data_IF_224638413874
#
_entry.id   IF_224638413874
#
_cell.length_a   1.000
_cell.length_b   1.000
_cell.length_c   1.000
_cell.angle_alpha   90.00
_cell.angle_beta   90.00
_cell.angle_gamma   90.00
#
_symmetry.space_group_name_H-M   'P 1'
#
loop_
_entity.id
_entity.type
_entity.pdbx_description
1 polymer ?
#
# COMPACT_ATOMS: atom_id res chain seq x y z
N UNK A 1 13.65 -15.61 -12.96
CA UNK A 1 14.51 -16.67 -12.18
C UNK A 1 13.65 -15.98 -10.61
N UNK A 2 13.97 -14.78 -10.31
CA UNK A 2 13.62 -13.52 -9.25
C UNK A 2 12.02 -13.30 -8.86
N UNK A 3 11.27 -13.15 -10.03
CA UNK A 3 9.85 -13.51 -10.57
C UNK A 3 9.46 -14.62 -9.94
N UNK A 4 10.06 -15.73 -10.28
CA UNK A 4 9.23 -17.09 -10.30
C UNK A 4 9.30 -17.50 -8.83
N UNK A 5 10.75 -16.81 -8.32
CA UNK A 5 10.42 -17.32 -6.48
C UNK A 5 9.72 -16.30 -6.06
N UNK A 6 9.38 -15.21 -6.12
CA UNK A 6 8.43 -14.03 -5.56
C UNK A 6 6.98 -14.40 -6.05
N UNK A 7 6.66 -15.19 -7.06
CA UNK A 7 5.36 -16.38 -7.10
C UNK A 7 5.10 -16.91 -6.80
N UNK A 8 5.95 -17.86 -6.40
CA UNK A 8 6.20 -19.24 -5.78
C UNK A 8 5.78 -19.21 -4.09
N UNK A 9 6.59 -17.57 -3.78
CA UNK A 9 6.23 -17.62 -2.05
C UNK A 9 5.05 -16.51 -1.72
N UNK A 10 4.16 -15.99 -3.21
CA UNK A 10 3.51 -14.99 -2.74
C UNK A 10 2.10 -16.00 -2.67
N UNK A 11 2.06 -17.24 -3.80
CA UNK A 11 1.11 -18.31 -3.68
C UNK A 11 1.61 -19.49 -2.28
N UNK A 12 2.57 -19.87 -1.79
CA UNK A 12 2.61 -20.70 -0.88
C UNK A 12 2.10 -19.32 0.51
N UNK A 13 2.54 -18.30 0.71
CA UNK A 13 2.32 -17.52 2.17
C UNK A 13 0.30 -17.53 1.83
N UNK A 14 -0.36 -17.42 0.58
CA UNK A 14 -1.51 -17.78 0.25
C UNK A 14 -2.22 -18.72 0.77
N UNK A 15 -1.28 -20.10 0.65
CA UNK A 15 -2.01 -21.12 0.86
C UNK A 15 -2.12 -21.61 2.91
N UNK A 16 -1.05 -21.12 2.96
CA UNK A 16 -0.68 -21.60 4.50
C UNK A 16 0.26 -20.63 5.51
N UNK A 17 0.47 -19.37 5.47
CA UNK A 17 0.56 -18.36 6.03
C UNK A 17 2.05 -18.25 5.96
N UNK A 18 2.69 -16.95 6.52
CA UNK A 18 4.15 -16.41 6.28
C UNK A 18 4.84 -17.69 7.05
N UNK A 19 4.30 -18.13 8.37
CA UNK A 19 5.23 -19.14 9.34
C UNK A 19 5.49 -20.43 8.54
N UNK A 20 4.04 -21.01 7.81
CA UNK A 20 4.34 -22.40 7.43
C UNK A 20 4.90 -22.02 5.89
N UNK A 21 5.25 -21.07 5.22
CA UNK A 21 5.84 -21.01 4.14
C UNK A 21 7.42 -21.29 4.18
N UNK A 22 7.68 -22.64 4.27
CA UNK A 22 9.24 -22.71 4.25
C UNK A 22 10.05 -22.42 2.76
N UNK A 23 11.52 -21.62 2.99
CA UNK A 23 12.54 -21.21 2.37
C UNK A 23 12.54 -22.70 0.71
N UNK A 24 12.09 -24.08 1.75
CA UNK A 24 13.11 -25.02 1.00
C UNK A 24 11.53 -25.56 0.15
N UNK A 25 10.57 -25.45 0.60
CA UNK A 25 9.10 -25.68 0.14
C UNK A 25 8.99 -24.91 -1.38
N UNK A 26 9.51 -23.48 -1.01
CA UNK A 26 9.47 -22.30 -1.81
C UNK A 26 9.96 -22.87 -3.28
N UNK A 27 11.16 -23.04 -2.87
CA UNK A 27 12.66 -23.12 -3.90
C UNK A 27 12.11 -24.81 -4.72
N UNK A 28 11.86 -25.93 -3.94
CA UNK A 28 11.18 -26.48 -4.57
C UNK A 28 9.94 -26.06 -5.84
N UNK A 29 8.65 -25.65 -5.20
CA UNK A 29 7.88 -24.79 -5.85
C UNK A 29 8.26 -24.14 -7.45
N UNK A 30 9.02 -23.21 -6.84
CA UNK A 30 10.25 -22.38 -7.87
C UNK A 30 11.13 -23.07 -9.11
N UNK A 31 10.69 -24.00 -8.65
CA UNK A 31 12.03 -24.77 -9.48
C UNK A 31 13.87 -24.68 -9.34
N UNK A 32 13.79 -23.93 -8.69
CA UNK A 32 15.18 -23.58 -7.87
C UNK A 32 15.83 -24.14 -6.87
N UNK A 33 17.39 -24.40 -7.11
CA UNK A 33 18.32 -25.41 -6.53
C UNK A 33 17.98 -24.27 -4.53
N UNK A 34 17.71 -24.56 -3.75
CA UNK A 34 17.57 -24.37 -2.47
C UNK A 34 19.08 -23.11 -1.87
N UNK A 35 20.63 -23.77 -2.42
CA UNK A 35 21.08 -22.58 -2.52
C UNK A 35 21.03 -21.45 -3.07
N UNK A 36 20.51 -20.97 -3.84
CA UNK A 36 19.99 -20.06 -4.86
C UNK A 36 18.86 -19.32 -4.00
N UNK A 37 17.86 -19.84 -3.63
CA UNK A 37 17.26 -19.06 -2.73
C UNK A 37 18.25 -18.30 -1.70
N UNK A 38 18.95 -19.25 -0.45
CA UNK A 38 19.60 -18.84 0.80
C UNK A 38 20.94 -17.97 0.52
N UNK A 39 21.29 -17.83 -0.81
CA UNK A 39 22.01 -16.63 -0.92
C UNK A 39 21.35 -15.56 -1.89
N UNK A 40 19.87 -15.22 -2.18
CA UNK A 40 19.57 -14.35 -2.51
C UNK A 40 18.97 -13.74 -1.28
N UNK A 41 18.02 -14.51 -0.44
CA UNK A 41 17.27 -14.19 0.48
C UNK A 41 17.95 -13.88 2.34
N UNK A 42 18.73 -15.25 1.83
CA UNK A 42 19.20 -15.80 3.31
C UNK A 42 18.44 -15.99 4.70
N UNK A 43 17.21 -14.95 4.57
CA UNK A 43 16.29 -15.19 5.58
C UNK A 43 14.69 -15.47 4.98
N UNK A 44 13.50 -15.84 5.74
CA UNK A 44 12.87 -15.73 4.88
C UNK A 44 11.82 -14.69 5.52
N UNK A 45 12.10 -13.62 5.95
CA UNK A 45 11.59 -12.53 6.14
C UNK A 45 11.98 -11.21 5.12
N UNK A 46 13.43 -11.36 4.32
CA UNK A 46 13.71 -11.01 3.20
C UNK A 46 13.14 -11.39 2.27
N UNK A 47 12.67 -12.57 1.96
CA UNK A 47 11.83 -13.32 0.74
C UNK A 47 10.46 -12.56 1.15
N UNK A 48 9.45 -12.79 2.39
CA UNK A 48 8.52 -11.79 2.36
C UNK A 48 8.43 -10.65 2.44
N UNK A 49 9.54 -9.77 2.61
CA UNK A 49 9.74 -8.09 1.98
C UNK A 49 9.59 -7.80 1.37
N UNK A 50 10.25 -8.86 0.40
CA UNK A 50 10.36 -8.43 -1.49
C UNK A 50 9.18 -9.15 -1.78
N UNK A 51 8.66 -10.16 -1.61
CA UNK A 51 7.23 -9.97 -2.34
C UNK A 51 6.35 -8.46 -2.10
N UNK A 52 5.77 -8.51 -0.50
CA UNK A 52 5.48 -6.77 -0.22
C UNK A 52 5.93 -5.88 -0.94
N UNK A 53 7.33 -5.78 -0.97
CA UNK A 53 7.42 -4.57 -2.20
C UNK A 53 7.50 -4.80 -3.67
N UNK A 54 7.19 -5.78 -4.18
CA UNK A 54 6.61 -6.22 -5.32
C UNK A 54 5.58 -5.96 -5.92
N UNK A 55 4.36 -6.33 -4.50
CA UNK A 55 3.35 -6.29 -4.90
C UNK A 55 2.73 -4.86 -4.98
N UNK A 56 3.10 -4.38 -3.41
CA UNK A 56 3.09 -2.63 -3.69
C UNK A 56 3.49 -1.91 -5.03
N UNK A 57 4.50 -2.47 -5.22
CA UNK A 57 4.62 -2.01 -6.98
C UNK A 57 4.02 -1.85 -8.38
N UNK A 58 3.17 -3.44 -7.82
CA UNK A 58 2.55 -3.02 -8.81
C UNK A 58 0.45 -2.80 -8.93
N UNK A 59 0.52 -2.50 -7.48
CA UNK A 59 -0.81 -1.38 -7.11
C UNK A 59 -0.29 -0.07 -7.90
N UNK A 60 1.01 0.38 -7.04
CA UNK A 60 1.20 1.50 -7.63
C UNK A 60 1.57 1.65 -9.09
N UNK A 61 1.82 0.71 -9.99
CA UNK A 61 1.97 0.84 -11.75
C UNK A 61 0.75 0.89 -11.99
N UNK A 62 -0.72 0.41 -11.79
CA UNK A 62 -1.77 0.40 -12.00
C UNK A 62 -2.28 1.78 -11.88
N UNK A 63 -1.87 2.51 -10.20
CA UNK A 63 -2.14 4.04 -10.34
C UNK A 63 -1.42 4.71 -10.92
N UNK A 64 -0.20 4.13 -11.65
CA UNK A 64 0.57 5.13 -12.69
C UNK A 64 -0.34 5.27 -14.01
N UNK A 65 -0.87 4.07 -14.34
CA UNK A 65 -1.80 4.03 -15.87
C UNK A 65 -2.85 4.22 -15.51
N UNK A 66 -3.40 4.47 -14.33
CA UNK A 66 -5.19 4.80 -14.57
C UNK A 66 -4.84 6.43 -14.47
N UNK A 67 -3.50 7.12 -13.72
CA UNK A 67 -3.35 8.61 -13.64
C UNK A 67 -2.89 8.62 -14.92
N UNK A 68 -2.76 8.34 -16.02
CA UNK A 68 -2.15 8.48 -17.42
C UNK A 68 -3.20 8.84 -18.18
N UNK A 69 -4.23 7.69 -17.73
CA UNK A 69 -5.08 7.95 -19.02
C UNK A 69 -6.75 8.80 -18.52
N UNK A 70 -6.72 9.73 -16.78
CA UNK A 70 -7.56 10.31 -16.63
C UNK A 70 -7.05 11.62 -17.17
N UNK A 71 -7.98 12.70 -18.01
CA UNK A 71 -7.74 14.07 -18.20
C UNK A 71 -8.29 14.77 -16.35
N UNK A 72 -7.35 15.90 -16.01
CA UNK A 72 -7.34 16.70 -15.21
C UNK A 72 -6.78 15.68 -13.99
N UNK A 73 -6.37 17.06 -13.06
CA UNK A 73 -4.94 16.57 -11.77
C UNK A 73 -6.62 16.06 -10.62
N UNK A 74 -7.08 16.80 -10.46
CA UNK A 74 -8.17 16.25 -9.26
C UNK A 74 -9.04 15.08 -9.77
N UNK A 75 -8.86 14.87 -10.94
CA UNK A 75 -9.91 13.53 -11.29
C UNK A 75 -8.62 12.35 -11.29
N UNK A 76 -7.74 12.52 -11.22
CA UNK A 76 -6.29 11.71 -11.58
C UNK A 76 -5.95 11.13 -10.26
N UNK A 77 -6.19 12.40 -9.10
CA UNK A 77 -5.92 12.17 -7.45
C UNK A 77 -7.46 11.24 -6.90
N UNK A 78 -8.51 11.77 -7.54
CA UNK A 78 -9.71 10.89 -6.76
C UNK A 78 -9.67 9.27 -7.89
N UNK A 79 -9.49 9.14 -8.74
CA UNK A 79 -9.42 7.88 -9.53
C UNK A 79 -8.20 6.96 -8.60
N UNK A 80 -7.38 7.30 -8.17
CA UNK A 80 -5.81 6.73 -7.92
C UNK A 80 -6.31 6.59 -6.31
N UNK A 81 -7.19 7.24 -5.63
CA UNK A 81 -7.58 7.21 -4.67
C UNK A 81 -8.68 6.17 -4.34
N UNK A 82 -9.96 5.96 -5.28
CA UNK A 82 -10.40 4.68 -5.37
C UNK A 82 -10.00 3.99 -5.56
N UNK A 83 -9.16 3.95 -6.50
CA UNK A 83 -8.36 2.38 -6.59
C UNK A 83 -7.71 2.09 -5.42
N UNK A 84 -7.07 2.75 -4.80
CA UNK A 84 -6.21 2.12 -3.52
C UNK A 84 -6.88 1.71 -2.35
N UNK A 85 -8.60 2.63 -2.22
CA UNK A 85 -9.40 1.81 -1.56
C UNK A 85 -10.13 0.89 -1.95
N UNK A 86 -10.42 0.51 -3.05
CA UNK A 86 -11.01 -0.96 -3.49
C UNK A 86 -9.70 -2.38 -3.30
N UNK A 87 -8.53 -1.61 -3.62
CA UNK A 87 -7.34 -2.67 -3.82
C UNK A 87 -7.00 -3.13 -2.23
N UNK A 88 -7.12 -2.02 -1.46
CA UNK A 88 -7.06 -2.49 0.14
C UNK A 88 -7.93 -3.76 0.71
N UNK A 89 -8.99 -3.95 0.21
CA UNK A 89 -9.72 -4.61 0.36
C UNK A 89 -10.07 -6.01 -0.28
N UNK A 90 -9.81 -5.68 -1.02
CA UNK A 90 -9.99 -6.87 -2.44
C UNK A 90 -8.23 -7.66 -2.54
N UNK A 91 -7.18 -7.26 -2.23
CA UNK A 91 -6.16 -7.10 -2.61
C UNK A 91 -5.66 -9.22 -1.36
N UNK A 92 -5.35 -10.35 -2.28
CA UNK A 92 -5.71 -11.47 -1.53
C UNK A 92 -4.36 -11.59 -0.11
N UNK A 93 -3.50 -11.15 -0.89
CA UNK A 93 -2.24 -10.28 0.58
C UNK A 93 -4.14 -10.17 1.65
N UNK A 94 -4.86 -9.22 2.20
CA UNK A 94 -5.33 -9.18 2.69
C UNK A 94 -6.30 -10.06 3.20
N UNK A 95 -6.82 -10.59 1.99
CA UNK A 95 -8.80 -11.20 1.93
C UNK A 95 -8.16 -12.56 2.42
N UNK A 96 -6.98 -13.24 1.70
CA UNK A 96 -6.95 -15.13 1.52
C UNK A 96 -6.27 -14.89 3.10
N UNK A 97 -4.81 -14.40 3.36
CA UNK A 97 -4.31 -14.28 4.88
C UNK A 97 -5.36 -14.36 5.64
N UNK A 98 -6.20 -13.50 6.00
CA UNK A 98 -7.29 -13.59 6.83
C UNK A 98 -8.02 -14.93 6.69
N UNK A 99 -8.36 -15.31 5.96
CA UNK A 99 -9.36 -16.47 5.81
C UNK A 99 -8.37 -17.54 6.18
N UNK A 100 -7.06 -17.67 5.94
CA UNK A 100 -6.26 -18.73 6.01
C UNK A 100 -5.31 -19.27 7.17
N UNK A 101 -5.20 -17.98 7.49
CA UNK A 101 -4.05 -17.52 8.88
C UNK A 101 -4.76 -16.73 9.57
N UNK A 102 -5.84 -16.26 10.50
CA UNK A 102 -6.46 -14.89 11.12
C UNK A 102 -5.45 -14.39 12.13
N UNK A 103 -5.36 -14.84 12.72
CA UNK A 103 -4.52 -14.65 14.12
C UNK A 103 -2.98 -14.43 13.63
N UNK A 104 -2.52 -14.75 12.57
CA UNK A 104 -1.14 -14.32 11.73
C UNK A 104 -0.84 -13.42 11.21
N UNK A 105 -1.91 -13.10 10.28
CA UNK A 105 -2.13 -11.83 9.40
C UNK A 105 -2.79 -10.75 10.46
N UNK A 106 -3.61 -11.01 11.34
CA UNK A 106 -3.82 -9.78 12.31
C UNK A 106 -1.84 -9.42 13.06
N UNK A 107 -1.36 -10.32 13.49
CA UNK A 107 0.00 -9.84 13.84
C UNK A 107 0.75 -9.38 12.70
N UNK A 108 0.25 -9.99 11.89
CA UNK A 108 1.63 -9.10 10.73
C UNK A 108 0.84 -7.40 10.19
N UNK A 109 -0.06 -7.71 10.19
CA UNK A 109 -1.04 -6.31 9.39
C UNK A 109 -1.04 -5.44 10.55
N UNK A 110 -0.88 -5.72 11.70
CA UNK A 110 -1.06 -4.72 13.11
C UNK A 110 0.28 -4.57 14.14
N UNK A 111 0.71 -5.62 14.60
CA UNK A 111 1.95 -5.44 15.64
C UNK A 111 3.44 -5.19 14.37
N UNK A 112 3.21 -5.95 13.35
CA UNK A 112 4.61 -5.68 12.64
C UNK A 112 4.21 -5.30 11.62
N UNK A 113 3.15 -3.55 11.26
CA UNK A 113 2.63 -3.21 10.27
C UNK A 113 3.61 -2.25 9.63
N UNK A 114 4.36 -2.07 11.03
CA UNK A 114 5.48 -0.65 10.80
C UNK A 114 6.21 -0.72 9.03
N UNK A 115 6.81 -1.80 8.52
CA UNK A 115 6.93 -1.96 7.40
C UNK A 115 5.78 -1.86 6.03
N UNK A 116 5.31 -2.28 6.06
CA UNK A 116 4.18 -2.18 5.20
C UNK A 116 3.67 -0.85 5.25
N UNK A 117 3.38 -0.19 6.26
CA UNK A 117 2.91 1.56 6.33
C UNK A 117 3.80 2.33 5.85
N UNK A 118 5.17 1.71 6.59
CA UNK A 118 6.33 2.70 6.20
C UNK A 118 7.08 2.71 4.38
N UNK A 119 6.97 1.30 4.17
CA UNK A 119 6.95 1.96 2.45
C UNK A 119 5.63 2.22 1.71
N UNK A 120 4.31 2.16 2.25
CA UNK A 120 3.52 3.03 1.87
C UNK A 120 3.69 4.55 1.81
N UNK A 121 4.49 5.06 3.11
CA UNK A 121 4.78 6.45 3.41
C UNK A 121 5.30 7.05 2.13
N UNK A 122 6.56 5.94 1.92
CA UNK A 122 7.75 6.39 1.36
C UNK A 122 7.28 6.64 -0.44
N UNK A 123 6.65 5.70 -0.52
CA UNK A 123 6.01 5.39 -1.89
C UNK A 123 4.96 7.17 -2.29
N UNK A 124 4.41 7.31 -1.58
CA UNK A 124 3.25 8.34 -1.05
C UNK A 124 4.36 9.51 -1.70
N UNK A 125 5.58 9.57 -0.45
CA UNK A 125 5.96 10.56 -0.18
C UNK A 125 7.48 11.21 -1.58
N UNK A 126 7.48 9.92 -1.90
CA UNK A 126 8.03 10.20 -3.76
C UNK A 126 7.31 10.83 -4.48
N UNK A 127 6.11 10.13 -5.06
CA UNK A 127 4.94 10.55 -5.70
C UNK A 127 4.81 12.37 -6.11
N UNK A 128 4.48 12.41 -4.56
CA UNK A 128 4.26 13.69 -4.46
C UNK A 128 5.22 14.92 -4.10
N UNK A 129 6.38 14.60 -4.28
CA UNK A 129 7.47 15.71 -4.04
C UNK A 129 7.33 15.60 -5.81
N UNK A 130 7.57 14.31 -6.75
CA UNK A 130 7.74 14.25 -8.66
C UNK A 130 6.53 15.43 -8.75
N UNK A 131 5.46 15.49 -8.43
CA UNK A 131 4.31 15.79 -8.35
C UNK A 131 4.40 17.53 -8.39
N UNK A 132 4.62 17.79 -7.30
CA UNK A 132 5.57 19.21 -6.76
C UNK A 132 6.63 20.13 -7.28
N UNK A 133 7.77 19.30 -8.10
CA UNK A 133 8.80 19.32 -9.25
C UNK A 133 8.28 19.70 -10.36
N UNK A 134 6.80 18.96 -10.88
CA UNK A 134 6.62 19.28 -11.87
C UNK A 134 5.60 20.51 -12.05
N UNK A 135 5.39 21.17 -11.00
CA UNK A 135 4.05 22.11 -10.79
C UNK A 135 2.91 21.52 -10.50
N UNK A 136 2.59 20.57 -10.29
CA UNK A 136 0.97 20.00 -10.63
C UNK A 136 0.24 20.11 -9.08
N UNK A 137 1.15 19.93 -7.73
CA UNK A 137 0.40 20.51 -6.79
C UNK A 137 0.98 21.78 -5.76
N UNK A 138 0.51 21.96 -5.12
CA UNK A 138 1.22 22.96 -3.83
C UNK A 138 2.70 22.71 -3.24
N UNK A 139 3.02 23.78 -3.39
CA UNK A 139 4.58 23.83 -2.22
C UNK A 139 3.95 23.63 -0.87
N UNK A 140 3.81 22.28 -0.84
CA UNK A 140 3.96 22.04 1.00
C UNK A 140 5.05 20.83 1.39
N UNK A 141 5.12 20.31 2.81
CA UNK A 141 5.70 19.31 3.34
C UNK A 141 5.06 17.96 2.82
N UNK A 142 5.54 17.16 1.96
CA UNK A 142 4.47 16.22 1.45
C UNK A 142 4.86 14.83 2.48
N UNK A 143 5.79 14.71 3.49
CA UNK A 143 5.87 13.88 4.42
C UNK A 143 4.58 13.54 4.98
N UNK A 144 4.53 14.78 5.82
CA UNK A 144 2.90 14.65 6.95
C UNK A 144 1.36 14.15 5.82
N UNK A 145 1.56 14.42 4.82
CA UNK A 145 0.46 14.09 3.72
C UNK A 145 0.73 12.72 3.55
N UNK A 146 2.08 12.03 3.48
CA UNK A 146 2.45 10.85 3.14
C UNK A 146 1.71 9.76 4.14
N UNK A 147 2.15 10.35 5.40
CA UNK A 147 1.95 8.93 7.05
C UNK A 147 0.85 9.29 6.79
N UNK A 148 -0.61 10.49 6.72
CA UNK A 148 -1.84 10.36 6.76
C UNK A 148 -2.51 9.89 6.00
N UNK A 149 -2.09 9.71 4.35
CA UNK A 149 -2.86 9.11 3.42
C UNK A 149 -2.57 7.64 3.43
N UNK A 150 -1.37 6.89 4.33
CA UNK A 150 -0.74 4.70 3.99
C UNK A 150 -1.42 4.98 5.10
N UNK A 151 -1.65 5.91 6.26
CA UNK A 151 -2.38 4.86 7.69
C UNK A 151 -3.96 5.11 7.29
N UNK A 152 -4.35 6.21 6.63
CA UNK A 152 -5.74 6.08 5.98
C UNK A 152 -5.97 4.38 5.26
N UNK A 153 -5.12 4.72 4.25
CA UNK A 153 -5.57 2.79 3.31
C UNK A 153 -5.16 2.00 4.38
N UNK A 154 -4.23 1.92 5.30
CA UNK A 154 -3.80 0.55 6.26
C UNK A 154 -5.10 0.57 7.15
N UNK A 155 -5.84 1.52 7.51
CA UNK A 155 -7.31 1.34 8.40
C UNK A 155 -8.63 1.04 7.82
N UNK A 156 -8.40 1.33 6.35
CA UNK A 156 -9.43 0.62 5.58
C UNK A 156 -9.46 -0.73 5.43
N UNK A 157 -8.05 -1.21 5.28
CA UNK A 157 -7.16 -2.65 5.06
C UNK A 157 -8.02 -3.71 6.36
N UNK A 158 -8.45 -3.13 7.54
CA UNK A 158 -8.61 -3.91 9.01
C UNK A 158 -9.83 -3.52 9.50
N UNK A 159 -10.41 -2.41 8.98
CA UNK A 159 -11.69 -1.81 9.48
C UNK A 159 -12.18 -1.27 8.18
N UNK A 160 -13.17 -1.85 6.90
CA UNK A 160 -13.18 -1.08 5.81
C UNK A 160 -14.74 -0.46 6.24
N UNK A 161 -15.12 -0.95 7.13
CA UNK A 161 -16.71 -0.48 7.45
C UNK A 161 -16.45 0.42 8.91
N UNK A 162 -17.31 1.52 9.10
CA UNK A 162 -17.27 2.87 10.01
C UNK A 162 -18.49 3.78 9.68
N UNK A 163 -18.12 4.70 9.80
CA UNK A 163 -19.17 5.67 9.82
C UNK A 163 -19.52 6.12 7.73
N UNK A 164 -18.93 5.90 7.11
CA UNK A 164 -18.42 5.98 5.82
C UNK A 164 -18.44 4.52 5.46
N UNK A 165 -19.41 4.56 4.27
CA UNK A 165 -19.44 2.81 3.44
C UNK A 165 -18.50 3.00 2.82
N UNK A 166 -17.32 2.58 2.40
CA UNK A 166 -16.05 2.83 1.66
C UNK A 166 -16.74 1.54 0.29
N UNK A 167 -17.74 0.72 0.79
CA UNK A 167 -18.45 -0.10 -0.44
C UNK A 167 -19.12 0.72 -1.97
N UNK A 168 -19.77 1.70 -1.22
CA UNK A 168 -20.79 2.59 -1.75
C UNK A 168 -19.82 2.96 -2.86
N UNK A 169 -19.68 2.94 -4.16
CA UNK A 169 -18.54 3.63 -5.17
C UNK A 169 -18.85 5.61 -4.82
N UNK A 170 -20.13 5.85 -4.51
CA UNK A 170 -20.79 7.01 -4.70
C UNK A 170 -20.59 7.94 -3.36
N UNK A 171 -20.63 7.15 -1.89
CA UNK A 171 -20.03 7.84 -1.01
C UNK A 171 -18.32 7.88 -1.05
N UNK A 172 -17.66 6.45 -1.25
CA UNK A 172 -16.45 6.67 -0.95
C UNK A 172 -15.57 8.03 -2.44
N UNK A 173 -16.57 8.05 -3.29
CA UNK A 173 -16.17 9.16 -4.28
C UNK A 173 -16.01 10.29 -3.32
N UNK A 174 -17.42 10.60 -2.67
CA UNK A 174 -17.93 12.11 -2.34
C UNK A 174 -16.88 12.01 -1.15
N UNK A 175 -16.49 10.85 -0.52
CA UNK A 175 -15.59 11.34 0.72
C UNK A 175 -13.73 11.72 -0.11
N UNK A 176 -13.67 10.95 -1.22
CA UNK A 176 -12.33 11.12 -1.72
C UNK A 176 -12.35 12.44 -1.96
N UNK A 177 -13.26 13.08 -2.58
CA UNK A 177 -13.55 14.69 -3.97
C UNK A 177 -13.41 15.60 -2.26
N UNK A 178 -14.01 14.96 -1.08
CA UNK A 178 -14.31 16.33 -0.13
C UNK A 178 -12.82 16.39 0.78
N UNK A 179 -12.12 15.12 1.08
CA UNK A 179 -11.11 15.11 2.23
C UNK A 179 -9.79 14.99 1.46
N UNK A 180 -9.93 13.65 0.42
CA UNK A 180 -8.46 13.57 -0.15
C UNK A 180 -7.72 14.00 -1.34
N UNK A 181 -8.67 14.40 -1.97
CA UNK A 181 -8.59 15.52 -3.42
C UNK A 181 -7.59 16.93 -2.99
N UNK A 182 -8.29 17.69 -1.68
CA UNK A 182 -7.78 19.11 -1.51
C UNK A 182 -6.48 18.99 -0.55
N UNK A 183 -6.39 17.71 0.12
CA UNK A 183 -5.00 17.58 0.64
C UNK A 183 -3.60 17.48 -0.19
N UNK A 184 -3.76 16.46 -1.03
CA UNK A 184 -3.16 16.00 -2.12
C UNK A 184 -2.72 17.58 -2.82
N UNK A 185 -4.00 18.05 -3.13
CA UNK A 185 -3.75 19.47 -3.92
C UNK A 185 -2.94 21.01 -3.32
N UNK A 186 -3.14 20.74 -1.81
CA UNK A 186 -2.50 22.08 -1.36
C UNK A 186 -2.33 21.61 0.20
N UNK A 187 -2.40 20.18 0.82
CA UNK A 187 -1.51 20.06 1.77
C UNK A 187 -2.19 19.60 2.83
N UNK A 188 -1.72 19.25 4.37
CA UNK A 188 -2.45 19.49 5.30
C UNK A 188 -2.58 21.07 5.77
N UNK A 189 -3.81 21.52 6.26
CA UNK A 189 -3.30 22.82 7.30
C UNK A 189 -3.04 22.78 8.31
N UNK A 190 -1.60 23.74 8.05
CA UNK A 190 -0.82 24.04 9.06
C UNK A 190 -1.98 24.38 10.40
N UNK A 191 -1.35 24.17 11.60
CA UNK A 191 -1.93 24.62 13.02
C UNK A 191 -1.52 26.30 12.53
N UNK A 192 -2.37 27.47 13.03
CA UNK A 192 -1.67 28.52 12.85
C UNK A 192 -1.11 28.61 14.19
N UNK A 193 0.16 29.39 13.95
CA UNK A 193 1.08 29.67 14.82
C UNK A 193 1.24 29.95 16.15
N UNK A 194 2.03 29.08 17.22
CA UNK A 194 1.87 29.34 18.33
C UNK A 194 2.22 30.85 18.90
N UNK A 195 2.47 31.43 17.90
CA UNK A 195 2.99 33.11 17.62
C UNK A 195 2.03 34.07 16.85
N UNK A 196 1.21 33.65 16.67
CA UNK A 196 -0.13 34.43 16.13
C UNK A 196 -1.58 34.51 16.72
N UNK A 197 -1.14 33.57 18.48
CA UNK A 197 -2.35 34.04 19.24
C UNK A 197 -2.26 35.28 19.73
N UNK A 198 -3.02 36.02 19.93
CA UNK A 198 -3.50 37.18 20.39
C UNK A 198 -2.83 37.56 22.09
#
# INVERSE_FOLDING_TARGET
MEETILDAALERILQVGIRRASLDDIARRAGVNRVTIYRRFRVKENLVDAVLQREIGRVLAEVGQITASTPGLSAQIEEAALFIIRQTRTHPLVTQLLTVVPEEAVEFYTVRGKDLVGLGIWYIDVILRRSQEHGMIGDYDPQPVAEFLARFAHSLLLTPLGGVNFEDDRLAREFVRSAIVPIVLHGLTSPPDPSDRP
#
